data_IF_099232786861
#
_entry.id   IF_099232786861
#
_cell.length_a   1.000
_cell.length_b   1.000
_cell.length_c   1.000
_cell.angle_alpha   90.00
_cell.angle_beta   90.00
_cell.angle_gamma   90.00
#
_symmetry.space_group_name_H-M   'P 1'
#
loop_
_entity.id
_entity.type
_entity.pdbx_description
1 polymer ?
#
# COMPACT_ATOMS: atom_id res chain seq x y z
N UNK A 1 -2.88 7.85 -5.80
CA UNK A 1 -1.88 6.59 -4.89
C UNK A 1 -0.81 6.11 -6.17
N UNK A 2 0.05 5.61 -5.52
CA UNK A 2 1.14 4.94 -6.15
C UNK A 2 1.53 3.87 -5.68
N UNK A 3 2.36 2.77 -6.50
CA UNK A 3 3.20 2.06 -5.66
C UNK A 3 4.89 1.70 -5.76
N UNK A 4 5.77 1.95 -4.97
CA UNK A 4 6.66 2.16 -5.22
C UNK A 4 7.59 1.49 -6.26
N UNK A 5 7.12 -0.03 -6.32
CA UNK A 5 8.10 -0.70 -6.91
C UNK A 5 9.61 -0.69 -7.42
N UNK A 6 10.44 -1.50 -6.42
CA UNK A 6 11.75 -1.21 -6.36
C UNK A 6 12.57 -1.51 -8.00
N UNK A 7 11.41 -2.38 -8.59
CA UNK A 7 12.69 -3.03 -10.20
C UNK A 7 12.21 -2.09 -11.05
N UNK A 8 11.17 -1.31 -11.20
CA UNK A 8 11.02 -0.05 -12.23
C UNK A 8 11.26 0.91 -11.67
N UNK A 9 11.83 1.95 -12.99
CA UNK A 9 12.45 3.42 -12.99
C UNK A 9 11.60 4.19 -12.68
N UNK A 10 11.41 5.12 -11.78
CA UNK A 10 11.09 5.69 -11.37
C UNK A 10 10.37 6.87 -12.47
N UNK A 11 8.92 7.62 -12.25
CA UNK A 11 8.72 8.32 -13.51
C UNK A 11 9.13 9.65 -13.80
N UNK A 12 9.82 9.89 -14.40
CA UNK A 12 10.73 11.45 -14.33
C UNK A 12 9.08 12.76 -14.04
N UNK A 13 7.66 12.02 -13.48
CA UNK A 13 6.85 12.94 -13.21
C UNK A 13 7.34 12.97 -11.56
N UNK A 14 7.82 11.94 -11.20
CA UNK A 14 7.98 12.11 -9.76
C UNK A 14 9.09 13.15 -8.94
N UNK A 15 9.75 13.43 -10.14
CA UNK A 15 10.53 14.78 -9.82
C UNK A 15 9.97 15.94 -9.31
N UNK A 16 8.78 16.63 -9.93
CA UNK A 16 8.20 17.62 -9.12
C UNK A 16 7.97 17.37 -7.82
N UNK A 17 7.92 16.59 -7.58
CA UNK A 17 6.94 16.04 -6.14
C UNK A 17 8.10 15.72 -4.71
N UNK A 18 8.23 16.75 -3.80
CA UNK A 18 8.84 16.65 -2.82
C UNK A 18 8.31 15.58 -1.65
N UNK A 19 9.11 15.22 -0.80
CA UNK A 19 8.91 14.21 0.17
C UNK A 19 8.30 15.38 1.52
N UNK A 20 6.75 14.90 1.89
CA UNK A 20 6.47 15.56 2.53
C UNK A 20 6.34 15.03 4.28
N UNK A 21 6.11 13.68 4.28
CA UNK A 21 6.05 12.64 5.50
C UNK A 21 6.75 11.57 4.73
N UNK A 22 7.65 10.99 5.49
CA UNK A 22 7.88 9.52 5.39
C UNK A 22 7.66 8.65 6.96
N UNK A 23 6.56 7.70 7.43
CA UNK A 23 5.20 7.20 7.91
C UNK A 23 6.44 6.04 7.87
N UNK A 24 7.63 5.75 8.34
CA UNK A 24 7.94 4.64 8.50
C UNK A 24 7.40 3.13 9.13
N UNK A 25 6.36 3.11 9.93
CA UNK A 25 6.00 2.28 10.73
C UNK A 25 4.58 2.14 10.30
N UNK A 26 4.04 2.44 9.11
CA UNK A 26 2.66 2.55 8.19
C UNK A 26 3.46 2.17 6.80
N UNK A 27 5.00 2.53 6.20
CA UNK A 27 5.28 2.28 4.96
C UNK A 27 4.73 3.07 3.83
N UNK A 28 4.47 4.52 4.94
CA UNK A 28 3.57 5.04 3.66
C UNK A 28 4.82 6.38 3.38
N UNK A 29 4.84 6.55 2.30
CA UNK A 29 5.26 8.24 1.80
C UNK A 29 4.38 8.81 1.32
N UNK A 30 4.77 10.59 1.60
CA UNK A 30 3.94 11.25 1.44
C UNK A 30 4.74 12.34 0.67
N UNK A 31 3.99 12.52 -1.02
CA UNK A 31 4.82 13.67 -1.51
C UNK A 31 3.72 14.58 -1.75
N UNK A 32 4.66 15.77 -2.15
CA UNK A 32 3.52 17.48 -2.86
C UNK A 32 4.34 17.91 -3.79
N UNK A 33 3.70 18.35 -4.48
CA UNK A 33 4.10 19.29 -5.48
C UNK A 33 3.78 20.75 -4.93
N UNK A 34 4.16 21.50 -6.26
CA UNK A 34 4.31 23.10 -6.23
C UNK A 34 2.83 24.10 -5.74
N UNK A 35 2.09 23.00 -6.94
CA UNK A 35 0.72 23.32 -6.71
C UNK A 35 -0.34 22.27 -5.35
N UNK A 36 -0.01 21.78 -4.37
CA UNK A 36 -0.35 21.01 -3.79
C UNK A 36 -1.04 19.73 -4.16
N UNK A 37 -0.33 19.74 -5.23
CA UNK A 37 -0.82 17.89 -5.48
C UNK A 37 -0.19 16.94 -4.92
N UNK A 38 -1.10 16.07 -4.05
CA UNK A 38 -0.49 14.93 -3.06
C UNK A 38 -0.15 13.60 -3.81
N UNK A 39 0.47 12.85 -3.19
CA UNK A 39 1.01 11.48 -3.84
C UNK A 39 0.92 10.94 -2.48
N UNK A 40 0.27 9.67 -2.23
CA UNK A 40 0.14 8.67 -1.03
C UNK A 40 1.30 7.32 -2.03
N UNK A 41 2.21 6.87 -1.26
CA UNK A 41 3.28 5.85 -2.48
C UNK A 41 3.19 4.76 -0.79
N UNK A 42 2.52 3.94 -1.60
CA UNK A 42 2.91 2.44 -0.32
C UNK A 42 4.33 1.88 -1.11
N UNK A 43 5.14 1.02 0.31
CA UNK A 43 6.58 0.76 0.25
C UNK A 43 6.52 -0.31 1.16
N UNK A 44 7.96 -0.86 0.48
CA UNK A 44 8.61 -1.27 -0.94
C UNK A 44 7.64 -1.78 -2.24
N UNK A 45 6.09 -2.51 -1.82
CA UNK A 45 5.12 -2.67 -2.86
C UNK A 45 3.99 -3.06 -2.55
N UNK A 46 3.08 -3.18 -3.24
CA UNK A 46 1.90 -3.40 -3.00
C UNK A 46 1.37 -4.09 -2.18
N UNK A 47 2.43 -5.62 -2.84
CA UNK A 47 2.07 -7.13 -1.91
C UNK A 47 2.72 -7.34 -0.86
N UNK A 48 3.87 -6.29 -0.47
CA UNK A 48 4.67 -6.91 0.93
C UNK A 48 4.41 -5.60 1.73
N UNK A 49 3.26 -4.69 1.38
CA UNK A 49 2.81 -4.01 1.91
C UNK A 49 1.81 -4.58 3.00
N UNK A 50 0.64 -5.47 1.77
CA UNK A 50 -0.75 -6.12 1.91
C UNK A 50 -0.10 -7.01 3.30
N UNK A 51 0.81 -8.13 2.85
CA UNK A 51 1.68 -9.18 3.47
C UNK A 51 1.81 -8.94 5.51
N UNK A 52 2.75 -7.20 5.06
CA UNK A 52 3.22 -6.56 6.20
C UNK A 52 1.58 -6.02 7.09
N UNK A 53 0.47 -5.80 6.50
CA UNK A 53 -0.59 -5.52 6.72
C UNK A 53 -1.56 -6.44 7.45
N UNK A 54 -1.24 -7.46 6.81
CA UNK A 54 -1.67 -8.90 7.67
C UNK A 54 -0.96 -9.21 8.95
N UNK A 55 0.39 -9.50 8.54
CA UNK A 55 0.86 -10.14 9.79
C UNK A 55 1.03 -8.95 10.91
N UNK A 56 0.85 -7.70 10.96
CA UNK A 56 0.37 -6.99 11.72
C UNK A 56 -0.50 -7.46 13.15
N UNK A 57 -1.67 -7.88 12.78
CA UNK A 57 -2.83 -8.62 12.97
C UNK A 57 -2.95 -10.15 13.17
N UNK A 58 -1.66 -10.83 13.11
CA UNK A 58 -1.45 -12.63 12.91
C UNK A 58 -2.44 -13.04 11.98
N UNK A 59 -2.98 -12.25 10.81
CA UNK A 59 -3.59 -13.05 9.87
C UNK A 59 -2.87 -13.49 8.47
N UNK A 60 -3.49 -14.73 8.64
CA UNK A 60 -2.76 -15.24 7.45
C UNK A 60 -3.31 -15.31 6.37
N UNK A 61 -2.67 -15.22 5.31
CA UNK A 61 -3.12 -14.74 3.92
C UNK A 61 -3.77 -16.43 3.20
N UNK A 62 -3.11 -17.39 3.80
CA UNK A 62 -3.31 -18.45 3.42
C UNK A 62 -5.03 -18.99 4.29
N UNK A 63 -5.36 -18.25 4.72
CA UNK A 63 -7.04 -18.45 4.85
C UNK A 63 -8.12 -18.18 4.01
N UNK A 64 -7.51 -17.16 3.45
CA UNK A 64 -7.91 -16.60 1.50
C UNK A 64 -7.41 -17.04 0.52
N UNK A 65 -7.06 -18.53 0.93
CA UNK A 65 -6.12 -19.03 -0.21
C UNK A 65 -4.99 -18.29 -1.31
N UNK A 66 -4.68 -17.74 -0.82
CA UNK A 66 -3.80 -16.35 -1.49
C UNK A 66 -2.31 -16.63 -0.78
N UNK A 67 -1.04 -16.59 -1.22
CA UNK A 67 0.39 -17.02 -1.07
C UNK A 67 0.86 -16.01 0.01
N UNK A 68 2.48 -16.27 0.86
CA UNK A 68 2.38 -15.37 1.90
C UNK A 68 3.93 -14.61 1.56
N UNK A 69 4.05 -14.88 0.03
CA UNK A 69 5.30 -14.48 -0.26
C UNK A 69 5.26 -13.39 -1.61
N UNK A 70 5.66 -11.79 -1.51
CA UNK A 70 5.19 -10.89 -2.04
C UNK A 70 5.48 -11.50 -3.99
N UNK A 71 6.37 -12.10 -4.29
CA UNK A 71 6.43 -12.21 -6.08
C UNK A 71 5.51 -13.39 -6.60
N UNK A 72 4.94 -14.21 -5.35
CA UNK A 72 3.65 -15.19 -5.69
C UNK A 72 2.19 -14.37 -5.42
N UNK A 73 2.31 -13.57 -4.58
CA UNK A 73 0.79 -12.77 -4.45
C UNK A 73 0.59 -11.99 -5.61
N UNK A 74 2.05 -11.36 -6.21
CA UNK A 74 2.04 -10.55 -7.37
C UNK A 74 1.40 -11.51 -8.44
N UNK A 75 1.38 -12.72 -8.88
CA UNK A 75 0.77 -13.56 -9.95
C UNK A 75 -0.48 -14.02 -9.92
N UNK A 76 -0.90 -13.28 -8.35
CA UNK A 76 -2.09 -14.45 -8.21
C UNK A 76 -3.07 -12.77 -7.95
N UNK A 77 -3.03 -12.02 -7.21
CA UNK A 77 -3.92 -11.18 -7.16
C UNK A 77 -4.93 -10.41 -8.45
N UNK A 78 -4.28 -11.04 -9.45
CA UNK A 78 -4.49 -10.59 -10.97
C UNK A 78 -5.45 -11.41 -11.66
N UNK A 79 -5.75 -13.20 -10.92
CA UNK A 79 -6.21 -13.81 -11.17
C UNK A 79 -7.33 -14.05 -10.21
N UNK A 80 -7.79 -14.03 -9.26
CA UNK A 80 -8.88 -13.75 -8.85
C UNK A 80 -8.77 -12.07 -7.67
N UNK A 81 -10.00 -11.39 -8.24
CA UNK A 81 -9.41 -10.01 -6.90
C UNK A 81 -10.44 -10.37 -6.00
N UNK A 82 -11.52 -10.95 -5.91
CA UNK A 82 -12.44 -11.31 -4.81
C UNK A 82 -11.84 -11.85 -3.45
N UNK A 83 -10.71 -12.66 -3.67
CA UNK A 83 -10.29 -13.07 -2.49
C UNK A 83 -9.41 -12.30 -2.06
N UNK A 84 -8.60 -11.30 -2.73
CA UNK A 84 -8.12 -10.06 -2.70
C UNK A 84 -8.90 -9.20 -1.55
N UNK A 85 -9.69 -8.72 -2.21
CA UNK A 85 -11.30 -8.14 -1.81
C UNK A 85 -11.64 -8.21 -0.84
N UNK A 86 -11.28 -9.44 -0.23
CA UNK A 86 -11.96 -10.45 1.32
C UNK A 86 -10.94 -9.87 1.93
N UNK A 87 -9.81 -10.01 1.58
CA UNK A 87 -8.30 -9.74 2.53
C UNK A 87 -8.56 -8.24 3.16
N UNK A 88 -8.91 -7.48 2.05
CA UNK A 88 -8.45 -5.88 1.95
C UNK A 88 -9.83 -5.56 3.38
N UNK A 89 -10.69 -5.71 2.95
CA UNK A 89 -12.11 -5.27 4.00
C UNK A 89 -11.53 -5.94 5.23
N UNK A 90 -11.36 -7.10 5.86
CA UNK A 90 -10.47 -7.32 6.82
C UNK A 90 -9.82 -6.83 7.40
N UNK A 91 -8.49 -6.37 6.65
CA UNK A 91 -7.42 -5.84 6.85
C UNK A 91 -8.10 -4.06 7.48
N UNK A 92 -8.71 -3.43 6.74
CA UNK A 92 -8.94 -2.06 6.40
C UNK A 92 -9.44 -1.11 7.71
N UNK A 93 -9.79 -1.88 8.62
CA UNK A 93 -10.45 -1.22 10.24
C UNK A 93 -9.37 -1.81 11.27
N UNK A 94 -8.40 -3.30 10.97
CA UNK A 94 -7.66 -3.59 11.59
C UNK A 94 -6.63 -3.54 12.20
N UNK A 95 -5.63 -3.34 10.70
CA UNK A 95 -4.28 -2.95 10.66
C UNK A 95 -3.81 -1.29 10.99
N UNK A 96 -2.81 -1.18 11.47
CA UNK A 96 -2.20 0.03 12.26
C UNK A 96 -1.91 0.68 10.60
N UNK A 97 -1.34 -0.12 9.54
CA UNK A 97 -0.99 0.48 7.91
C UNK A 97 -2.08 0.75 7.15
N UNK A 98 -3.56 -0.21 7.49
CA UNK A 98 -4.28 0.47 6.80
C UNK A 98 -5.33 1.71 7.06
N UNK A 99 -5.01 1.63 8.78
CA UNK A 99 -5.78 2.87 9.45
C UNK A 99 -5.06 4.07 9.12
N UNK A 100 -3.52 4.52 9.08
CA UNK A 100 -2.83 5.28 8.62
C UNK A 100 -3.03 5.49 6.94
N UNK A 101 -3.30 4.22 6.21
CA UNK A 101 -3.83 5.10 4.24
C UNK A 101 -5.03 5.35 4.51
N UNK A 102 -6.21 5.08 5.44
CA UNK A 102 -7.45 5.57 5.49
C UNK A 102 -7.13 7.28 5.99
N UNK A 103 -6.61 7.33 7.13
CA UNK A 103 -6.77 8.44 7.66
C UNK A 103 -6.00 9.62 6.98
N UNK A 104 -5.19 9.19 5.80
CA UNK A 104 -4.29 10.09 5.22
C UNK A 104 -5.03 10.41 3.63
N UNK A 105 -5.37 9.43 3.17
CA UNK A 105 -6.64 9.65 2.86
C UNK A 105 -8.01 10.71 2.67
N UNK A 106 -8.11 10.55 4.10
CA UNK A 106 -9.43 11.04 4.08
C UNK A 106 -8.95 13.08 4.37
N UNK A 107 -7.63 13.14 4.95
CA UNK A 107 -6.99 14.42 5.16
C UNK A 107 -6.75 15.26 3.39
N UNK A 108 -6.73 14.17 2.65
CA UNK A 108 -6.33 14.87 1.28
C UNK A 108 -7.52 14.82 0.08
N UNK A 109 -8.70 14.23 0.71
CA UNK A 109 -9.73 13.69 -0.18
C UNK A 109 -11.03 14.53 -0.03
N UNK A 110 -11.42 15.10 1.22
CA UNK A 110 -12.02 15.53 2.13
C UNK A 110 -11.73 17.46 1.63
#
# INVERSE_FOLDING_TARGET
MIDEDPQSPQPPLLRRFKLLSDERSARLKIYEDKNGNRIIMLSPNLEEWIIGSAREIGLKLKSYGLPEKGGDLHRIINLDLRKFQDLILDLKDKSPRMKSLSRDFERFIA
#
